data_IF_810421627220
#
_entry.id   IF_810421627220
#
_cell.length_a   1.000
_cell.length_b   1.000
_cell.length_c   1.000
_cell.angle_alpha   90.00
_cell.angle_beta   90.00
_cell.angle_gamma   90.00
#
_symmetry.space_group_name_H-M   'P 1'
#
loop_
_entity.id
_entity.type
_entity.pdbx_description
1 polymer ?
#
# COMPACT_ATOMS: atom_id res chain seq x y z
N UNK A 1 12.58 -14.02 1.29
CA UNK A 1 11.12 -13.83 0.60
C UNK A 1 10.60 -12.34 0.93
N UNK A 2 10.42 -11.52 0.09
CA UNK A 2 9.67 -10.00 0.54
C UNK A 2 7.80 -10.04 0.45
N UNK A 3 7.15 -10.07 1.95
CA UNK A 3 6.01 -9.70 1.94
C UNK A 3 6.03 -7.96 2.35
N UNK A 4 4.80 -7.65 1.22
CA UNK A 4 4.54 -6.33 1.71
C UNK A 4 3.40 -6.60 1.77
N UNK A 5 2.98 -5.36 2.92
CA UNK A 5 1.61 -5.67 3.94
C UNK A 5 0.73 -4.43 3.40
N UNK A 6 -0.45 -4.18 2.91
CA UNK A 6 -1.00 -2.84 2.55
C UNK A 6 -2.49 -3.35 3.29
N UNK A 7 -3.07 -1.67 3.83
CA UNK A 7 -4.47 -1.59 3.66
C UNK A 7 -4.74 -0.12 3.87
N UNK A 8 -6.15 0.73 3.57
CA UNK A 8 -6.37 1.78 2.84
C UNK A 8 -6.40 2.21 4.62
N UNK A 9 -6.60 2.11 5.30
CA UNK A 9 -6.21 3.04 7.14
C UNK A 9 -5.15 2.27 7.59
N UNK A 10 -4.40 3.52 7.85
CA UNK A 10 -3.24 3.13 8.89
C UNK A 10 -3.50 2.54 9.92
N UNK A 11 -4.56 2.62 10.78
CA UNK A 11 -3.99 1.48 11.73
C UNK A 11 -4.37 -0.07 11.64
N UNK A 12 -5.27 -0.30 10.15
CA UNK A 12 -5.43 -1.66 9.66
C UNK A 12 -4.40 -1.77 9.23
N UNK A 13 -3.06 -0.94 8.49
CA UNK A 13 -1.79 -1.55 8.26
C UNK A 13 -1.12 -2.58 9.73
N UNK A 14 -1.17 -0.90 10.70
CA UNK A 14 -0.79 -1.61 11.41
C UNK A 14 -1.06 -2.95 12.41
N UNK A 15 -2.28 -3.50 12.48
CA UNK A 15 -2.38 -4.57 12.98
C UNK A 15 -2.25 -5.72 11.91
N UNK A 16 -1.91 -6.08 10.72
CA UNK A 16 -1.43 -6.81 9.58
C UNK A 16 -0.10 -6.80 9.86
N UNK A 17 0.41 -5.51 9.76
CA UNK A 17 1.84 -5.68 10.61
C UNK A 17 2.24 -6.60 11.77
N UNK A 18 1.84 -6.37 13.03
CA UNK A 18 1.56 -7.08 13.78
C UNK A 18 1.53 -8.79 13.67
N UNK A 19 0.53 -9.44 12.57
CA UNK A 19 0.84 -10.30 12.87
C UNK A 19 1.24 -11.19 11.81
N UNK A 20 2.13 -10.27 10.85
CA UNK A 20 3.31 -10.83 10.22
C UNK A 20 4.64 -10.60 10.93
N UNK A 21 4.83 -10.04 11.94
CA UNK A 21 5.72 -9.96 13.07
C UNK A 21 6.00 -11.20 14.00
N UNK A 22 4.70 -11.78 14.49
CA UNK A 22 4.13 -12.94 15.05
C UNK A 22 4.36 -14.26 13.96
N UNK A 23 4.40 -13.97 13.23
CA UNK A 23 5.24 -15.05 12.07
C UNK A 23 6.26 -15.07 11.91
N UNK A 24 7.26 -14.45 12.29
CA UNK A 24 8.83 -14.11 12.66
C UNK A 24 9.15 -13.60 11.27
N UNK A 25 8.68 -12.39 10.05
CA UNK A 25 8.72 -11.80 9.32
C UNK A 25 9.65 -10.43 10.27
N UNK A 26 10.71 -9.89 9.41
CA UNK A 26 11.68 -8.68 9.94
C UNK A 26 10.73 -7.87 9.19
N UNK A 27 11.07 -6.25 9.82
CA UNK A 27 10.51 -5.12 9.02
C UNK A 27 11.88 -4.70 8.44
N UNK A 28 11.49 -4.67 7.18
CA UNK A 28 12.49 -4.01 5.91
C UNK A 28 12.09 -2.38 6.04
N UNK A 29 10.71 -2.07 6.03
CA UNK A 29 10.30 -0.80 5.70
C UNK A 29 8.75 -0.17 6.18
N UNK A 30 9.03 0.53 7.18
CA UNK A 30 7.98 1.02 8.25
C UNK A 30 6.86 1.65 7.31
N UNK A 31 5.79 1.38 8.08
CA UNK A 31 4.57 1.70 7.69
C UNK A 31 4.49 2.99 7.29
N UNK A 32 4.57 3.63 5.60
CA UNK A 32 4.15 4.54 4.78
C UNK A 32 2.92 4.80 4.17
N UNK A 33 3.00 6.02 3.85
CA UNK A 33 1.76 6.22 3.00
C UNK A 33 1.87 6.31 1.62
N UNK A 34 0.86 5.73 0.76
CA UNK A 34 1.24 5.51 -1.01
C UNK A 34 0.14 6.33 -1.32
N UNK A 35 0.44 7.04 -1.99
CA UNK A 35 0.18 7.73 -3.42
C UNK A 35 -0.08 7.36 -4.86
N UNK A 36 -0.95 6.61 -5.95
CA UNK A 36 -0.73 6.06 -6.63
C UNK A 36 -2.00 6.95 -7.74
N UNK A 37 -1.02 7.51 -8.07
CA UNK A 37 -2.13 8.58 -9.03
C UNK A 37 -2.61 7.59 -10.89
N UNK A 38 -3.93 8.01 -10.71
CA UNK A 38 -4.53 7.90 -12.12
C UNK A 38 -5.21 8.26 -13.08
N UNK A 39 -4.68 8.18 -14.06
CA UNK A 39 -5.31 9.18 -15.51
C UNK A 39 -6.75 8.75 -15.87
N UNK A 40 -7.82 9.04 -15.73
CA UNK A 40 -8.57 9.10 -16.39
C UNK A 40 -9.06 9.25 -17.83
N UNK A 41 -8.75 8.39 -18.89
CA UNK A 41 -8.87 8.64 -20.60
C UNK A 41 -10.69 8.49 -20.57
N UNK A 42 -10.91 9.06 -21.72
CA UNK A 42 -12.46 8.87 -22.26
C UNK A 42 -12.43 7.74 -23.45
N UNK A 43 -13.38 7.22 -23.45
CA UNK A 43 -12.75 5.85 -24.91
C UNK A 43 -12.12 6.89 -26.55
N UNK A 44 -12.17 7.59 -26.18
CA UNK A 44 -11.41 8.36 -27.60
C UNK A 44 -10.12 8.82 -27.29
N UNK A 45 -9.61 8.19 -25.97
CA UNK A 45 -8.22 8.78 -25.32
C UNK A 45 -7.88 10.27 -24.81
N UNK A 46 -8.92 11.14 -24.81
CA UNK A 46 -9.34 12.46 -24.30
C UNK A 46 -9.14 12.25 -22.33
N UNK A 47 -7.91 13.41 -22.15
CA UNK A 47 -7.42 13.38 -20.66
C UNK A 47 -8.66 13.89 -19.93
N UNK A 48 -9.89 13.45 -18.78
CA UNK A 48 -10.39 13.23 -18.47
C UNK A 48 -10.28 14.16 -17.15
N UNK A 49 -9.58 13.83 -15.90
CA UNK A 49 -9.29 13.70 -14.80
C UNK A 49 -8.23 13.21 -14.19
N UNK A 50 -7.72 13.28 -13.03
CA UNK A 50 -6.56 12.70 -11.89
C UNK A 50 -7.01 12.14 -11.30
N UNK A 51 -7.33 11.37 -10.77
CA UNK A 51 -7.65 10.65 -9.29
C UNK A 51 -6.52 10.20 -8.42
N UNK A 52 -6.25 9.79 -7.39
CA UNK A 52 -5.23 9.10 -6.53
C UNK A 52 -6.28 7.79 -5.56
N UNK A 53 -5.26 6.70 -5.62
CA UNK A 53 -5.64 5.97 -4.54
C UNK A 53 -4.68 6.04 -3.58
N UNK A 54 -5.00 5.80 -2.24
CA UNK A 54 -4.12 6.13 -1.29
C UNK A 54 -4.47 5.10 0.02
N UNK A 55 -3.30 4.20 0.11
CA UNK A 55 -3.22 3.35 1.27
C UNK A 55 -1.79 3.65 2.07
N UNK A 56 -1.93 2.64 2.77
CA UNK A 56 -0.64 2.39 3.98
C UNK A 56 -0.23 1.36 3.51
N UNK A 57 1.23 1.12 3.00
CA UNK A 57 2.35 0.12 2.92
C UNK A 57 2.93 0.26 4.16
N UNK A 58 3.70 -1.23 4.66
CA UNK A 58 4.94 -1.82 5.47
C UNK A 58 5.79 -3.29 4.45
N UNK A 59 6.86 -3.01 4.09
CA UNK A 59 7.65 -4.34 3.23
C UNK A 59 8.17 -5.03 4.98
N UNK A 60 7.89 -6.56 4.15
CA UNK A 60 8.66 -7.28 5.48
C UNK A 60 9.69 -8.58 4.98
N UNK A 61 10.20 -9.00 5.47
CA UNK A 61 11.37 -9.99 5.00
C UNK A 61 11.39 -11.04 5.94
N UNK A 62 11.19 -12.30 5.13
CA UNK A 62 11.58 -13.49 6.17
C UNK A 62 13.05 -14.68 5.46
#
# INVERSE_FOLDING_TARGET
MISKVRAITKRKCVDLCRDKEKRGYECVKKIHKVMIPYKHFSKRNKYLASTYDEYWEAIYKR
#
